data_IF_401427348424
#
_entry.id   IF_401427348424
#
_cell.length_a   1.000
_cell.length_b   1.000
_cell.length_c   1.000
_cell.angle_alpha   90.00
_cell.angle_beta   90.00
_cell.angle_gamma   90.00
#
_symmetry.space_group_name_H-M   'P 1'
#
loop_
_entity.id
_entity.type
_entity.pdbx_description
1 polymer ?
#
# COMPACT_ATOMS: atom_id res chain seq x y z
N UNK A 1 3.94 -6.10 13.95
CA UNK A 1 4.06 -4.57 14.16
C UNK A 1 3.94 -3.80 13.04
N UNK A 2 2.56 -3.41 13.06
CA UNK A 2 2.41 -2.20 11.60
C UNK A 2 3.39 -1.52 11.66
N UNK A 3 4.12 -0.96 10.59
CA UNK A 3 4.37 0.54 10.49
C UNK A 3 3.57 0.89 9.11
N UNK A 4 3.42 2.07 9.42
CA UNK A 4 2.44 2.87 8.03
C UNK A 4 3.49 4.31 7.80
N UNK A 5 3.20 5.08 6.18
CA UNK A 5 3.88 6.49 6.02
C UNK A 5 2.88 6.72 5.26
N UNK A 6 2.35 7.72 5.18
CA UNK A 6 1.64 8.72 4.36
C UNK A 6 2.93 9.12 3.21
N UNK A 7 3.23 8.76 2.03
CA UNK A 7 4.19 8.86 0.96
C UNK A 7 3.71 10.42 0.12
N UNK A 8 4.16 11.45 0.02
CA UNK A 8 4.13 12.45 -1.57
C UNK A 8 4.98 11.59 -2.70
N UNK A 9 3.97 11.40 -3.50
CA UNK A 9 4.04 10.92 -4.72
C UNK A 9 5.24 11.53 -5.56
N UNK A 10 5.41 12.86 -5.32
CA UNK A 10 5.69 13.56 -6.28
C UNK A 10 7.16 13.79 -5.95
N UNK A 11 7.29 14.06 -4.42
CA UNK A 11 8.86 13.78 -3.76
C UNK A 11 9.14 12.73 -3.89
N UNK A 12 8.87 11.50 -4.43
CA UNK A 12 9.24 10.04 -4.11
C UNK A 12 8.46 9.22 -5.14
N UNK A 13 8.93 10.02 -6.62
CA UNK A 13 8.29 9.92 -7.89
C UNK A 13 8.86 8.53 -8.35
N UNK A 14 10.59 8.39 -8.35
CA UNK A 14 11.06 7.21 -8.85
C UNK A 14 10.91 5.89 -8.22
N UNK A 15 10.35 6.33 -6.71
CA UNK A 15 10.09 5.19 -5.95
C UNK A 15 8.70 4.72 -6.28
N UNK A 16 7.66 5.67 -6.41
CA UNK A 16 6.40 5.15 -6.93
C UNK A 16 5.99 4.65 -8.11
N UNK A 17 6.60 5.05 -9.51
CA UNK A 17 6.75 4.22 -10.73
C UNK A 17 7.90 3.01 -10.40
N UNK A 18 9.02 2.74 -9.36
CA UNK A 18 9.36 1.33 -9.00
C UNK A 18 8.43 0.50 -8.44
N UNK A 19 7.33 0.64 -7.94
CA UNK A 19 6.40 0.05 -7.30
C UNK A 19 4.71 -0.21 -8.30
N UNK A 20 5.16 0.58 -9.41
CA UNK A 20 4.11 0.28 -10.13
C UNK A 20 2.81 1.18 -10.10
N UNK A 21 3.26 2.37 -9.33
CA UNK A 21 1.90 2.87 -9.18
C UNK A 21 1.71 4.13 -9.95
N UNK A 22 0.81 3.80 -11.46
CA UNK A 22 0.60 4.68 -11.76
C UNK A 22 -0.39 6.10 -11.99
N UNK A 23 -1.40 5.55 -10.28
CA UNK A 23 -2.26 6.91 -9.99
C UNK A 23 -2.24 7.16 -8.67
N UNK A 24 -2.84 7.90 -8.48
CA UNK A 24 -2.95 8.28 -6.59
C UNK A 24 -4.73 8.03 -6.35
N UNK A 25 -5.16 8.16 -5.23
CA UNK A 25 -4.52 6.99 -4.29
C UNK A 25 -4.12 5.69 -4.16
N UNK A 26 -3.08 5.61 -3.52
CA UNK A 26 -2.57 4.09 -3.95
C UNK A 26 -1.85 3.58 -2.43
N UNK A 27 -1.96 2.14 -2.35
CA UNK A 27 -1.65 1.61 -1.02
C UNK A 27 -0.38 0.60 -1.73
N UNK A 28 0.89 0.25 -0.73
CA UNK A 28 1.65 -0.55 -1.18
C UNK A 28 2.21 -1.01 0.26
N UNK A 29 2.04 -2.69 0.53
CA UNK A 29 1.98 -3.52 1.53
C UNK A 29 3.51 -4.53 1.16
N UNK A 30 4.78 -4.42 1.92
CA UNK A 30 5.56 -5.35 1.51
C UNK A 30 6.17 -5.25 0.31
N UNK A 31 6.16 -3.97 -0.19
CA UNK A 31 6.56 -3.88 -1.72
C UNK A 31 5.95 -4.46 -2.50
N UNK A 32 4.82 -4.08 -2.39
CA UNK A 32 3.77 -4.78 -3.06
C UNK A 32 2.60 -4.18 -3.09
N UNK A 33 2.18 -3.48 -4.18
CA UNK A 33 1.05 -2.02 -5.03
C UNK A 33 -0.11 -3.18 -4.82
N UNK A 34 -0.81 -3.31 -3.80
CA UNK A 34 -2.26 -3.47 -3.38
C UNK A 34 -3.63 -3.13 -3.73
N UNK A 35 -3.31 -2.11 -3.68
CA UNK A 35 -4.69 -1.19 -4.26
C UNK A 35 -4.09 0.15 -5.03
N UNK A 36 -5.08 0.31 -6.32
CA UNK A 36 -4.92 1.36 -6.81
C UNK A 36 -6.19 2.17 -6.89
N UNK A 37 -6.26 2.53 -6.09
CA UNK A 37 -7.09 3.73 -5.67
C UNK A 37 -7.17 3.49 -4.16
N UNK A 38 -8.57 4.09 -3.07
CA UNK A 38 -8.91 3.94 -1.96
C UNK A 38 -9.83 3.07 -1.70
N UNK A 39 -9.52 2.18 -1.01
CA UNK A 39 -10.28 0.84 -0.49
C UNK A 39 -11.03 1.52 0.37
N UNK A 40 -12.44 0.84 0.52
CA UNK A 40 -13.06 0.74 1.98
C UNK A 40 -12.43 0.46 3.28
N UNK A 41 -12.61 0.54 4.26
CA UNK A 41 -12.32 0.87 5.77
C UNK A 41 -12.08 -0.98 5.92
N UNK A 42 -13.16 -1.69 5.80
CA UNK A 42 -13.35 -2.82 5.68
C UNK A 42 -12.49 -3.70 4.81
N UNK A 43 -12.32 -2.98 3.45
CA UNK A 43 -11.76 -4.08 2.67
C UNK A 43 -10.22 -3.76 3.08
N UNK A 44 -9.71 -2.92 3.38
CA UNK A 44 -8.27 -2.41 4.20
C UNK A 44 -7.71 -3.59 5.12
N UNK A 45 -8.98 -3.27 6.04
CA UNK A 45 -8.89 -3.94 7.32
C UNK A 45 -8.49 -5.78 7.07
N UNK A 46 -9.78 -6.53 5.88
CA UNK A 46 -9.28 -7.53 5.83
C UNK A 46 -7.97 -7.90 5.04
N UNK A 47 -7.67 -6.59 4.36
CA UNK A 47 -6.25 -7.26 3.83
C UNK A 47 -5.08 -7.35 4.30
N UNK A 48 -5.25 -6.65 5.39
CA UNK A 48 -3.96 -6.26 6.53
C UNK A 48 -4.08 -7.55 7.13
N UNK A 49 -5.10 -8.10 7.71
CA UNK A 49 -5.05 -9.37 8.37
C UNK A 49 -4.56 -10.58 7.59
N UNK A 50 -4.81 -10.10 6.59
CA UNK A 50 -4.52 -11.74 5.42
C UNK A 50 -2.67 -11.42 5.36
N UNK A 51 -2.10 -10.32 5.51
CA UNK A 51 -0.74 -10.18 5.38
C UNK A 51 -0.10 -10.66 7.44
N UNK A 52 -1.11 -10.24 8.13
CA UNK A 52 -0.50 -10.72 9.13
C UNK A 52 -0.56 -11.98 9.54
N UNK A 53 -1.60 -12.54 9.11
CA UNK A 53 -1.49 -14.13 9.51
C UNK A 53 -0.41 -15.29 8.47
N UNK A 54 0.23 -14.37 6.93
CA UNK A 54 1.04 -15.28 6.46
C UNK A 54 2.64 -15.26 7.22
N UNK A 55 2.49 -14.08 8.27
CA UNK A 55 3.53 -14.48 8.86
C UNK A 55 3.69 -15.54 10.32
N UNK A 56 3.17 -16.21 10.66
CA UNK A 56 3.24 -17.27 11.23
C UNK A 56 2.60 -18.23 10.70
#
# INVERSE_FOLDING_TARGET
>A
MILWCKVNVVEEIDRAVSLGVLSTPAIVIDNSLVFTGLPSTNKLRQTILKYLSKLG
#
